data_IF_718756294267
#
_entry.id   IF_718756294267
#
_cell.length_a   1.000
_cell.length_b   1.000
_cell.length_c   1.000
_cell.angle_alpha   90.00
_cell.angle_beta   90.00
_cell.angle_gamma   90.00
#
_symmetry.space_group_name_H-M   'P 1'
#
loop_
_entity.id
_entity.type
_entity.pdbx_description
1 polymer ?
#
# COMPACT_ATOMS: atom_id res chain seq x y z
N UNK A 1 -11.47 -22.99 0.45
CA UNK A 1 -11.44 -22.05 -0.88
C UNK A 1 -12.11 -20.70 -0.06
N UNK A 2 -11.17 -19.69 -0.52
CA UNK A 2 -11.56 -17.91 -0.22
C UNK A 2 -11.94 -17.99 -1.37
N UNK A 3 -13.22 -17.53 -1.66
CA UNK A 3 -13.91 -16.75 -2.57
C UNK A 3 -14.33 -15.12 -2.02
N UNK A 4 -14.62 -14.39 -2.60
CA UNK A 4 -15.40 -12.94 -3.04
C UNK A 4 -16.56 -12.50 -3.94
N UNK A 5 -17.50 -12.08 -3.42
CA UNK A 5 -18.65 -11.34 -3.80
C UNK A 5 -18.08 -9.27 -3.82
N UNK A 6 -18.45 -8.96 -4.87
CA UNK A 6 -18.23 -7.70 -5.00
C UNK A 6 -19.84 -7.26 -4.79
N UNK A 7 -19.78 -6.42 -3.24
CA UNK A 7 -20.49 -5.79 -2.98
C UNK A 7 -20.84 -4.39 -3.08
N UNK A 8 -19.83 -3.64 -3.59
CA UNK A 8 -19.99 -2.58 -4.21
C UNK A 8 -18.69 -1.85 -4.33
N UNK A 9 -19.04 -0.76 -6.03
CA UNK A 9 -18.09 -0.40 -6.68
C UNK A 9 -17.95 0.85 -6.59
N UNK A 10 -17.25 1.86 -6.38
CA UNK A 10 -17.62 3.51 -6.91
C UNK A 10 -16.34 4.53 -6.86
N UNK A 11 -16.11 5.59 -7.01
CA UNK A 11 -15.46 6.85 -6.98
C UNK A 11 -15.41 7.65 -5.54
N UNK A 12 -14.06 7.81 -5.36
CA UNK A 12 -14.30 8.69 -4.00
C UNK A 12 -13.42 9.91 -4.50
N UNK A 13 -14.06 11.29 -4.10
CA UNK A 13 -13.94 12.37 -4.58
C UNK A 13 -12.72 12.48 -3.51
N UNK A 14 -11.32 12.87 -4.08
CA UNK A 14 -9.78 13.35 -3.13
C UNK A 14 -9.95 14.45 -2.77
N UNK A 15 -10.23 15.29 -3.41
CA UNK A 15 -9.81 16.98 -3.49
C UNK A 15 -10.78 17.44 -4.21
N UNK A 16 -10.89 18.26 -4.19
CA UNK A 16 -11.82 20.01 -5.03
C UNK A 16 -11.47 19.58 -6.97
N UNK A 17 -12.98 19.62 -7.34
CA UNK A 17 -12.15 19.12 -8.75
C UNK A 17 -11.39 20.27 -9.53
N UNK A 18 -10.62 19.98 -10.42
CA UNK A 18 -9.99 21.36 -10.97
C UNK A 18 -8.76 21.85 -10.31
N UNK A 19 -8.27 21.28 -9.25
CA UNK A 19 -7.20 21.75 -8.73
C UNK A 19 -5.91 21.16 -9.81
N UNK A 20 -5.11 22.48 -9.70
CA UNK A 20 -3.82 22.15 -10.16
C UNK A 20 -2.62 22.61 -9.54
N UNK A 21 -1.31 21.82 -10.24
CA UNK A 21 -0.18 22.30 -9.48
C UNK A 21 0.46 22.75 -9.53
N UNK A 22 1.49 23.24 -9.20
CA UNK A 22 2.44 25.01 -9.46
C UNK A 22 2.98 25.08 -10.95
N UNK A 23 2.86 23.56 -11.53
CA UNK A 23 3.20 23.65 -13.17
C UNK A 23 2.08 24.45 -14.18
N UNK A 24 0.59 24.27 -13.54
CA UNK A 24 -0.80 24.52 -13.84
C UNK A 24 -1.27 23.84 -14.88
N UNK A 25 -0.82 22.03 -14.36
CA UNK A 25 -1.38 20.90 -14.75
C UNK A 25 -2.39 20.66 -13.74
N UNK A 26 -3.24 19.26 -14.41
CA UNK A 26 -4.73 19.30 -13.39
C UNK A 26 -3.80 18.31 -12.41
N UNK A 27 -4.18 18.14 -11.43
CA UNK A 27 -3.72 17.20 -10.14
C UNK A 27 -4.53 15.68 -10.06
N UNK A 28 -3.52 14.50 -10.55
CA UNK A 28 -4.26 13.63 -10.42
C UNK A 28 -4.15 13.09 -9.28
N UNK A 29 -5.44 12.37 -8.73
CA UNK A 29 -4.93 11.08 -7.87
C UNK A 29 -4.80 10.00 -8.27
N UNK A 30 -3.85 9.49 -7.52
CA UNK A 30 -3.52 7.97 -7.72
C UNK A 30 -3.18 7.49 -6.46
N UNK A 31 -4.28 6.48 -5.62
CA UNK A 31 -4.61 5.95 -4.16
C UNK A 31 -4.04 4.61 -4.45
N UNK A 32 -2.88 4.77 -3.64
CA UNK A 32 -1.77 3.66 -3.58
C UNK A 32 -2.06 2.62 -1.72
N UNK A 33 -2.34 3.65 -1.04
CA UNK A 33 -2.23 3.12 0.01
C UNK A 33 -3.71 3.49 0.94
N UNK A 34 -3.72 2.10 1.46
CA UNK A 34 -5.27 2.29 2.70
C UNK A 34 -4.95 2.05 4.02
N UNK A 35 -5.50 1.87 5.07
CA UNK A 35 -6.23 1.17 6.45
C UNK A 35 -7.07 1.66 6.69
N UNK A 36 -8.03 0.78 7.73
CA UNK A 36 -9.50 1.15 8.16
C UNK A 36 -8.75 1.34 9.74
N UNK A 37 -9.37 2.48 10.54
CA UNK A 37 -8.83 2.81 11.83
C UNK A 37 -10.48 2.25 12.91
N UNK A 38 -10.94 1.55 12.40
CA UNK A 38 -12.45 0.95 12.77
C UNK A 38 -13.42 2.13 12.85
N UNK A 39 -13.40 3.44 12.22
CA UNK A 39 -14.46 4.09 12.12
C UNK A 39 -14.32 4.69 10.41
N UNK A 40 -12.94 4.91 9.95
CA UNK A 40 -12.62 5.37 8.72
C UNK A 40 -11.27 4.98 7.85
N UNK A 41 -11.34 4.65 6.52
CA UNK A 41 -10.76 4.60 5.22
C UNK A 41 -9.65 5.84 5.91
N UNK A 42 -7.99 5.64 6.33
CA UNK A 42 -7.10 6.75 5.78
C UNK A 42 -6.36 6.15 4.61
N UNK A 43 -6.07 7.36 3.96
CA UNK A 43 -5.72 6.46 2.44
C UNK A 43 -4.55 7.70 1.91
N UNK A 44 -3.84 7.32 1.19
CA UNK A 44 -2.59 7.64 0.69
C UNK A 44 -2.55 7.88 -0.90
N UNK A 45 -2.09 8.87 -1.30
CA UNK A 45 -2.21 9.32 -2.86
C UNK A 45 -0.11 9.08 -2.96
N UNK A 46 -0.18 8.48 -4.28
CA UNK A 46 1.17 8.20 -4.50
C UNK A 46 1.86 9.89 -4.97
N UNK A 47 0.81 10.64 -5.55
CA UNK A 47 1.37 12.03 -6.42
C UNK A 47 1.23 12.62 -4.67
N UNK A 48 1.62 14.07 -4.64
CA UNK A 48 1.52 14.90 -3.61
C UNK A 48 0.17 16.05 -4.27
N UNK A 49 -0.95 16.22 -3.29
CA UNK A 49 -1.89 17.24 -3.50
C UNK A 49 -1.49 18.60 -2.97
N UNK A 50 -1.49 19.50 -3.90
CA UNK A 50 -1.19 21.04 -3.94
C UNK A 50 -1.84 21.85 -2.87
N UNK A 51 -0.93 22.36 -2.20
CA UNK A 51 -1.77 23.40 -0.75
C UNK A 51 -1.49 23.08 0.35
N UNK A 52 -1.72 24.40 1.19
CA UNK A 52 -1.27 24.49 2.45
C UNK A 52 -2.03 23.68 3.78
N UNK A 53 -3.52 23.32 2.85
CA UNK A 53 -4.50 22.87 3.82
C UNK A 53 -5.20 21.72 3.20
N UNK A 54 -3.66 21.17 2.78
CA UNK A 54 -3.79 19.35 2.18
C UNK A 54 -2.44 18.58 1.94
N UNK A 55 -2.87 17.63 1.94
CA UNK A 55 -2.16 16.87 2.25
C UNK A 55 -1.96 14.97 1.00
N UNK A 56 -1.08 14.49 0.62
CA UNK A 56 -1.38 13.17 -0.25
C UNK A 56 -2.59 12.46 1.02
N UNK A 57 -2.06 12.14 2.21
CA UNK A 57 -2.72 11.50 3.01
C UNK A 57 -3.60 12.34 3.51
N UNK A 58 -4.78 11.40 3.96
CA UNK A 58 -6.74 12.21 4.18
C UNK A 58 -7.49 11.18 4.73
N UNK A 59 -8.30 10.85 5.31
CA UNK A 59 -9.05 9.93 6.11
C UNK A 59 -10.47 10.37 5.74
N UNK A 60 -11.54 9.43 5.55
CA UNK A 60 -12.83 9.61 4.97
C UNK A 60 -13.40 8.38 5.93
N UNK A 61 -15.03 8.70 6.38
CA UNK A 61 -15.62 7.92 6.80
C UNK A 61 -16.15 7.18 6.49
N UNK A 62 -16.22 5.70 6.77
CA UNK A 62 -16.92 4.23 5.97
C UNK A 62 -18.29 4.58 6.69
N UNK A 63 -19.30 4.29 5.86
CA UNK A 63 -20.33 3.63 6.10
C UNK A 63 -21.16 2.39 5.21
N UNK A 64 -22.40 2.25 5.44
CA UNK A 64 -23.03 1.13 4.83
C UNK A 64 -23.14 1.46 3.16
N UNK A 65 -22.94 2.76 2.94
CA UNK A 65 -23.25 3.11 1.41
C UNK A 65 -22.01 3.14 0.78
N UNK A 66 -20.58 2.93 1.68
CA UNK A 66 -19.52 3.35 0.91
C UNK A 66 -18.76 4.27 2.12
N UNK A 67 -17.72 5.00 1.40
CA UNK A 67 -16.68 5.94 1.99
C UNK A 67 -17.87 7.33 1.40
N UNK A 68 -17.56 8.48 2.39
CA UNK A 68 -18.29 9.29 2.67
C UNK A 68 -16.84 10.59 2.31
N UNK A 69 -16.83 11.79 1.52
CA UNK A 69 -15.82 12.17 0.96
C UNK A 69 -16.21 13.93 1.45
N UNK A 70 -17.39 13.94 1.92
CA UNK A 70 -18.11 14.99 2.64
C UNK A 70 -17.71 15.19 4.08
N UNK A 71 -17.04 13.70 4.88
CA UNK A 71 -16.27 13.99 6.05
C UNK A 71 -14.60 13.98 5.89
N UNK A 72 -14.33 13.98 4.50
CA UNK A 72 -12.75 13.84 4.36
C UNK A 72 -11.88 15.00 5.31
N UNK A 73 -10.46 14.91 5.81
CA UNK A 73 -9.94 15.49 6.70
C UNK A 73 -8.69 14.83 5.80
N UNK A 74 -7.91 16.18 5.46
CA UNK A 74 -6.48 16.21 5.36
C UNK A 74 -5.21 15.77 6.89
N UNK A 75 -4.44 15.19 6.70
CA UNK A 75 -3.19 15.05 7.45
C UNK A 75 -2.24 15.98 7.34
N UNK A 76 -2.04 16.88 7.84
CA UNK A 76 -1.38 18.07 7.15
C UNK A 76 0.01 17.91 7.79
N UNK A 77 0.65 17.58 8.84
CA UNK A 77 1.70 17.00 9.59
C UNK A 77 2.88 17.37 8.97
N UNK A 78 4.07 18.25 9.36
CA UNK A 78 5.71 18.42 7.88
C UNK A 78 5.79 17.12 7.71
N UNK A 79 6.10 15.55 8.34
CA UNK A 79 7.12 14.68 7.89
C UNK A 79 5.49 13.81 6.80
N UNK A 80 4.58 14.15 7.17
CA UNK A 80 3.50 13.43 6.38
C UNK A 80 3.50 14.13 4.89
N UNK A 81 3.55 15.53 5.40
CA UNK A 81 3.62 16.34 3.46
C UNK A 81 4.65 16.24 2.96
N UNK A 82 5.95 16.06 3.32
CA UNK A 82 7.03 16.03 3.06
C UNK A 82 7.46 14.57 1.84
N UNK A 83 7.01 13.13 3.00
CA UNK A 83 6.78 12.04 2.61
C UNK A 83 6.10 12.05 0.68
N UNK A 84 6.77 11.21 -0.36
CA UNK A 84 6.30 11.41 -1.25
C UNK A 84 6.31 9.96 -1.70
N UNK A 85 5.03 9.62 -2.90
CA UNK A 85 5.26 8.51 -3.35
C UNK A 85 4.70 7.12 -2.28
N UNK A 86 3.98 7.67 -1.10
CA UNK A 86 2.93 6.76 -0.63
C UNK A 86 2.91 5.39 -1.19
N UNK A 87 2.99 4.39 -0.59
CA UNK A 87 2.84 3.53 -1.54
C UNK A 87 1.86 1.95 -0.72
N UNK A 88 1.81 2.46 1.10
CA UNK A 88 1.31 1.19 1.75
C UNK A 88 0.95 1.79 3.14
N UNK A 89 0.11 1.25 3.45
CA UNK A 89 -0.45 1.60 5.25
C UNK A 89 -0.39 0.49 5.62
N UNK A 90 -0.09 0.02 7.22
CA UNK A 90 -0.92 -0.36 8.51
C UNK A 90 -0.93 -0.06 9.62
N UNK A 91 -1.98 -1.08 9.84
CA UNK A 91 -1.52 -0.96 11.74
C UNK A 91 -0.44 -1.74 12.00
N UNK A 92 -0.30 -1.50 13.61
CA UNK A 92 0.52 -2.45 14.54
C UNK A 92 -0.70 -3.25 14.76
N UNK A 93 0.30 -4.47 14.88
CA UNK A 93 -0.83 -5.52 15.27
C UNK A 93 -1.56 -5.43 16.62
N UNK A 94 -1.43 -4.55 17.13
CA UNK A 94 -2.54 -4.64 18.66
C UNK A 94 -3.46 -3.18 18.29
N UNK A 95 -3.50 -2.59 16.95
CA UNK A 95 -4.08 -1.47 16.43
C UNK A 95 -3.94 -0.07 16.75
N UNK A 96 -3.00 0.21 17.61
CA UNK A 96 -2.78 1.54 18.17
C UNK A 96 -1.96 2.43 17.51
N UNK A 97 -0.91 2.08 16.71
CA UNK A 97 -0.24 2.83 15.62
C UNK A 97 -0.80 2.89 14.08
N UNK A 98 -0.74 3.52 13.15
CA UNK A 98 -0.40 4.10 11.90
C UNK A 98 0.80 3.95 11.11
N UNK A 99 1.33 3.30 10.38
CA UNK A 99 2.20 2.86 9.67
C UNK A 99 2.17 3.37 8.45
N UNK A 100 3.01 4.52 7.61
CA UNK A 100 2.85 4.57 6.61
C UNK A 100 4.62 4.28 5.46
N UNK A 101 4.07 3.13 4.25
CA UNK A 101 5.57 3.35 3.45
C UNK A 101 5.48 3.85 2.47
N UNK A 102 6.63 4.66 2.16
CA UNK A 102 7.03 4.87 0.69
C UNK A 102 7.42 3.74 -0.20
N UNK A 103 8.17 3.95 -1.50
CA UNK A 103 8.36 3.46 -2.35
C UNK A 103 9.95 2.88 -2.67
N UNK A 104 11.01 3.52 -2.01
CA UNK A 104 12.38 3.53 -2.05
C UNK A 104 13.00 3.11 -2.69
N UNK A 105 12.32 3.71 -4.49
CA UNK A 105 12.64 3.20 -5.73
C UNK A 105 13.79 4.48 -6.02
N UNK A 106 13.88 5.21 -5.38
CA UNK A 106 14.74 6.39 -5.37
C UNK A 106 15.59 6.71 -4.19
N UNK A 107 17.22 6.68 -4.70
CA UNK A 107 17.70 7.39 -3.71
C UNK A 107 19.11 8.98 -4.44
N UNK A 108 18.93 9.62 -3.95
CA UNK A 108 20.63 10.26 -4.64
C UNK A 108 21.26 10.79 -3.04
N UNK A 109 22.61 9.51 -3.43
CA UNK A 109 23.03 9.62 -2.15
C UNK A 109 24.43 10.98 -1.72
N UNK A 110 24.48 11.54 -2.97
CA UNK A 110 25.05 13.02 -2.41
C UNK A 110 24.53 14.27 -2.41
N UNK A 111 22.96 14.28 -2.95
CA UNK A 111 22.33 15.77 -3.12
C UNK A 111 21.52 15.63 -1.78
N UNK A 112 21.16 14.07 -1.88
CA UNK A 112 20.16 13.37 -0.96
C UNK A 112 18.43 14.33 -1.20
N UNK A 113 18.41 14.49 -2.63
CA UNK A 113 17.08 15.94 -3.01
C UNK A 113 15.81 14.24 -3.26
N UNK A 114 16.02 13.59 -3.05
CA UNK A 114 15.67 11.82 -3.04
C UNK A 114 15.17 11.38 -1.91
N UNK A 115 15.16 11.76 -1.03
CA UNK A 115 15.31 11.37 0.58
C UNK A 115 13.63 11.15 0.64
N UNK A 116 12.83 12.40 0.19
CA UNK A 116 11.41 12.12 -0.12
C UNK A 116 10.50 11.02 -0.19
N UNK A 117 11.24 9.95 -0.83
CA UNK A 117 10.85 8.80 -1.57
C UNK A 117 11.55 7.79 -0.42
N UNK A 118 11.83 7.80 0.36
CA UNK A 118 12.62 6.84 1.45
C UNK A 118 11.88 7.03 3.29
N UNK A 119 11.32 6.85 3.28
CA UNK A 119 10.02 7.31 4.46
C UNK A 119 9.24 6.02 4.89
N UNK A 120 9.39 5.55 6.01
CA UNK A 120 8.81 4.72 6.89
C UNK A 120 8.21 5.75 7.98
N UNK A 121 7.26 5.86 8.38
CA UNK A 121 6.45 6.85 8.83
C UNK A 121 5.52 5.94 10.24
N UNK A 122 5.45 6.56 11.20
CA UNK A 122 4.80 5.88 12.48
C UNK A 122 3.77 7.17 13.58
N UNK A 123 2.84 7.03 13.79
CA UNK A 123 1.87 7.81 14.50
C UNK A 123 0.82 7.56 15.34
N UNK A 124 0.96 7.61 16.62
CA UNK A 124 -0.58 7.08 17.13
C UNK A 124 -1.53 7.20 16.51
N UNK A 125 -2.52 6.17 17.00
CA UNK A 125 -3.94 6.09 15.47
C UNK A 125 -4.90 7.33 16.08
N UNK A 126 -5.23 8.46 15.59
CA UNK A 126 -5.80 9.43 15.51
C UNK A 126 -5.41 10.39 15.79
N UNK A 127 -3.95 10.52 15.83
CA UNK A 127 -2.84 11.50 16.41
C UNK A 127 -1.72 11.42 15.46
N UNK A 128 -2.41 11.78 14.00
CA UNK A 128 -0.91 12.54 13.10
C UNK A 128 -0.27 13.40 13.38
N UNK A 129 -0.42 14.55 14.00
CA UNK A 129 0.67 15.29 14.03
C UNK A 129 1.61 14.67 15.17
N UNK A 130 1.30 13.76 15.47
CA UNK A 130 2.50 13.10 16.69
C UNK A 130 3.79 12.08 15.29
N UNK A 131 2.98 12.29 14.15
CA UNK A 131 4.63 11.48 13.24
C UNK A 131 5.89 11.88 13.65
N UNK A 132 6.44 10.26 13.61
CA UNK A 132 7.82 10.31 13.58
C UNK A 132 8.35 9.52 12.78
N UNK A 133 9.68 10.17 11.82
CA UNK A 133 10.60 9.30 11.06
C UNK A 133 10.88 7.94 11.40
N UNK A 134 11.03 6.75 11.16
CA UNK A 134 11.54 5.50 11.52
C UNK A 134 13.18 5.36 10.95
N UNK A 135 14.08 4.93 11.60
CA UNK A 135 15.62 5.05 11.66
C UNK A 135 15.99 6.51 10.40
N UNK A 136 15.74 7.38 10.74
CA UNK A 136 15.86 8.68 10.07
C UNK A 136 17.96 8.72 10.32
N UNK A 137 18.09 9.37 8.70
CA UNK A 137 19.24 9.79 9.31
C UNK A 137 19.69 10.70 10.08
N UNK A 138 21.20 10.17 10.85
CA UNK A 138 21.26 11.69 11.94
C UNK A 138 22.09 12.81 11.67
N UNK A 139 22.20 12.62 10.18
CA UNK A 139 23.96 13.55 9.55
C UNK A 139 23.24 14.71 8.90
N UNK A 140 22.01 15.11 8.73
CA UNK A 140 21.96 16.41 7.82
C UNK A 140 20.42 17.10 8.03
N UNK A 141 19.78 16.76 9.29
CA UNK A 141 18.31 16.85 9.64
C UNK A 141 17.48 16.88 8.14
N UNK A 142 17.70 16.14 6.99
CA UNK A 142 16.72 16.10 6.16
C UNK A 142 15.91 14.48 6.33
N UNK A 143 14.90 14.90 7.14
CA UNK A 143 14.19 13.62 7.45
C UNK A 143 14.02 12.65 6.38
N UNK A 144 14.41 11.52 6.46
CA UNK A 144 13.80 10.19 5.63
C UNK A 144 14.85 9.45 5.91
N UNK A 145 13.96 7.86 6.35
CA UNK A 145 14.67 6.67 6.65
C UNK A 145 15.72 5.93 5.84
N UNK A 146 16.60 6.87 6.28
CA UNK A 146 18.17 6.46 4.64
C UNK A 146 18.77 5.01 5.89
N UNK A 147 18.64 4.86 7.34
CA UNK A 147 19.48 3.72 7.96
C UNK A 147 18.05 2.10 7.89
N UNK A 148 16.82 3.03 7.95
CA UNK A 148 15.90 1.83 7.30
C UNK A 148 16.69 1.49 5.65
N UNK A 149 16.51 2.22 4.95
CA UNK A 149 17.05 1.72 3.18
C UNK A 149 18.61 1.31 3.45
N UNK A 150 19.32 1.65 4.26
CA UNK A 150 20.68 0.51 4.34
C UNK A 150 20.16 -0.81 5.15
N UNK A 151 19.40 -1.18 5.72
CA UNK A 151 19.08 -2.11 6.47
C UNK A 151 18.11 -3.39 4.97
N UNK A 152 17.54 -2.54 4.17
CA UNK A 152 16.71 -3.11 3.54
C UNK A 152 17.45 -3.69 1.86
N UNK A 153 18.57 -2.36 1.85
CA UNK A 153 19.95 -3.15 0.82
C UNK A 153 20.55 -4.47 1.42
N UNK A 154 20.40 -4.12 2.08
CA UNK A 154 21.25 -5.59 2.90
C UNK A 154 20.43 -6.72 3.11
N UNK A 155 19.48 -6.81 2.72
CA UNK A 155 18.06 -8.35 3.32
C UNK A 155 17.67 -8.09 1.64
N UNK A 156 17.67 -7.08 0.93
CA UNK A 156 16.95 -7.27 -0.56
C UNK A 156 18.11 -7.63 -1.81
N UNK A 157 19.48 -6.80 -1.42
CA UNK A 157 20.41 -7.45 -2.36
C UNK A 157 20.41 -7.52 -3.45
N UNK A 158 19.98 -6.08 -3.98
CA UNK A 158 19.64 -5.35 -5.09
C UNK A 158 20.42 -4.17 -4.85
N UNK A 159 20.81 -3.15 -5.81
CA UNK A 159 20.57 -2.27 -6.11
C UNK A 159 19.06 -0.94 -6.43
N UNK A 160 18.43 -1.97 -7.15
CA UNK A 160 17.07 -1.14 -7.38
C UNK A 160 15.76 -2.23 -6.77
N UNK A 161 15.27 -1.92 -6.03
CA UNK A 161 14.00 -2.77 -5.71
C UNK A 161 12.74 -1.18 -5.57
N UNK A 162 11.55 -1.87 -5.57
CA UNK A 162 10.28 -1.12 -5.17
C UNK A 162 9.57 -1.69 -3.94
N UNK A 163 9.24 -1.22 -2.78
CA UNK A 163 8.08 -1.56 -1.91
C UNK A 163 7.38 -0.89 -2.00
N UNK A 164 6.10 -1.48 -1.97
CA UNK A 164 4.67 -1.56 -2.25
C UNK A 164 3.78 -2.17 -1.12
N UNK A 165 4.18 -3.31 -0.37
CA UNK A 165 3.30 -3.72 0.63
C UNK A 165 4.16 -3.20 1.93
N UNK A 166 3.10 -3.07 3.02
CA UNK A 166 3.00 -2.91 4.57
C UNK A 166 2.34 -3.70 5.36
N UNK A 167 2.80 -4.60 6.35
CA UNK A 167 2.28 -4.93 7.44
C UNK A 167 2.69 -5.66 8.64
N UNK A 168 1.99 -4.98 9.54
CA UNK A 168 2.46 -5.78 10.68
C UNK A 168 1.87 -6.67 11.35
N UNK A 169 1.88 -7.66 11.66
CA UNK A 169 1.67 -9.46 12.09
C UNK A 169 2.82 -9.31 13.80
N UNK A 170 1.38 -9.94 14.57
CA UNK A 170 2.00 -10.43 16.10
C UNK A 170 3.58 -10.97 15.81
N UNK A 171 4.40 -10.46 16.61
CA UNK A 171 5.53 -11.58 16.85
C UNK A 171 5.24 -12.66 17.43
N UNK A 172 6.64 -14.00 17.86
CA UNK A 172 6.55 -14.72 18.46
C UNK A 172 6.66 -14.55 19.91
N UNK A 173 7.13 -13.36 20.21
CA UNK A 173 7.79 -13.14 21.39
C UNK A 173 7.13 -12.13 22.54
N UNK A 174 6.33 -11.62 21.42
CA UNK A 174 5.14 -10.49 22.69
C UNK A 174 5.74 -8.86 21.55
N UNK A 175 6.75 -9.20 20.84
CA UNK A 175 7.00 -8.25 19.77
C UNK A 175 5.86 -7.90 18.32
N UNK A 176 6.03 -6.98 17.67
CA UNK A 176 5.29 -7.37 16.21
C UNK A 176 6.34 -7.62 15.46
N UNK A 177 6.14 -8.09 14.08
CA UNK A 177 6.89 -8.12 12.95
C UNK A 177 5.95 -7.70 11.63
N UNK A 178 7.21 -6.45 11.09
CA UNK A 178 7.34 -5.66 10.17
C UNK A 178 7.24 -6.15 9.20
N UNK A 179 6.18 -6.24 8.06
CA UNK A 179 6.19 -7.04 6.81
C UNK A 179 6.39 -5.70 5.86
N UNK A 180 7.60 -5.70 4.97
CA UNK A 180 7.88 -5.29 3.59
C UNK A 180 7.91 -5.42 2.33
N UNK A 181 6.58 -5.75 1.72
CA UNK A 181 6.20 -6.02 0.37
C UNK A 181 7.46 -5.61 -1.24
N UNK A 182 8.12 -6.43 -1.37
CA UNK A 182 8.92 -6.14 -2.31
C UNK A 182 8.01 -6.51 -3.86
N UNK A 183 7.98 -5.27 -4.97
CA UNK A 183 7.74 -5.46 -5.76
C UNK A 183 8.08 -6.03 -6.98
N UNK A 184 9.19 -5.07 -6.95
CA UNK A 184 10.41 -4.82 -8.41
C UNK A 184 11.55 -5.05 -7.66
N UNK A 185 12.45 -5.86 -7.92
CA UNK A 185 14.08 -5.98 -7.80
C UNK A 185 14.81 -6.13 -9.33
N UNK A 186 15.78 -5.49 -9.18
CA UNK A 186 16.83 -5.32 -10.37
C UNK A 186 18.09 -4.68 -10.60
N UNK A 187 18.44 -4.16 -11.51
CA UNK A 187 19.92 -3.47 -11.34
C UNK A 187 19.24 -1.87 -11.51
N UNK A 188 18.12 -1.52 -12.02
CA UNK A 188 17.69 0.01 -12.56
C UNK A 188 16.07 -0.38 -12.60
N UNK A 189 15.91 0.80 -12.51
CA UNK A 189 14.20 0.80 -12.86
C UNK A 189 13.73 0.50 -14.34
N UNK A 190 14.59 0.58 -15.17
CA UNK A 190 14.17 0.24 -16.46
C UNK A 190 15.12 -1.43 -16.92
N UNK A 191 15.49 -2.35 -15.70
CA UNK A 191 15.99 -3.61 -15.58
C UNK A 191 16.08 -4.12 -14.30
N UNK A 192 14.49 -4.51 -14.23
CA UNK A 192 14.15 -5.25 -13.34
C UNK A 192 12.76 -6.24 -13.83
N UNK A 193 12.28 -7.37 -12.66
CA UNK A 193 11.48 -8.62 -12.79
C UNK A 193 10.48 -8.13 -11.07
N UNK A 194 9.22 -8.15 -11.38
CA UNK A 194 8.48 -8.28 -10.84
C UNK A 194 8.19 -9.65 -9.79
N UNK A 195 8.36 -9.16 -8.80
CA UNK A 195 8.24 -10.05 -7.55
C UNK A 195 7.39 -10.33 -6.49
N UNK A 196 7.06 -11.15 -5.84
CA UNK A 196 6.39 -11.29 -5.18
C UNK A 196 7.55 -11.67 -3.44
N UNK A 197 8.03 -11.00 -2.45
CA UNK A 197 8.81 -11.48 -2.10
C UNK A 197 8.37 -10.42 -0.60
N UNK A 198 8.33 -10.65 0.58
CA UNK A 198 8.57 -9.79 1.84
C UNK A 198 9.90 -10.71 2.90
N UNK A 199 9.98 -8.96 2.72
CA UNK A 199 11.16 -8.63 3.66
C UNK A 199 10.68 -8.03 5.32
N UNK A 200 11.57 -8.21 5.91
CA UNK A 200 10.63 -7.43 7.34
C UNK A 200 11.46 -8.17 8.78
N UNK A 201 11.33 -7.52 9.69
CA UNK A 201 12.15 -7.81 11.11
C UNK A 201 10.95 -7.45 12.21
N UNK A 202 11.13 -8.23 13.68
CA UNK A 202 10.80 -7.83 14.39
C UNK A 202 11.10 -6.16 14.70
N UNK A 203 10.00 -6.00 15.67
CA UNK A 203 9.97 -4.56 16.38
C UNK A 203 9.38 -4.03 17.55
N UNK A 204 9.54 -3.16 17.92
CA UNK A 204 8.77 -2.97 19.19
C UNK A 204 8.57 -1.38 19.21
N UNK A 205 8.06 -0.47 19.86
CA UNK A 205 7.45 0.49 19.86
C UNK A 205 8.00 1.26 20.89
N UNK A 206 9.11 2.48 21.03
CA UNK A 206 9.39 2.85 22.27
C UNK A 206 8.69 3.67 23.20
N UNK A 207 9.04 4.03 24.49
CA UNK A 207 8.11 5.27 25.17
C UNK A 207 7.82 6.31 24.80
N UNK A 208 8.67 6.71 23.64
CA UNK A 208 8.43 7.80 22.12
C UNK A 208 7.41 7.59 21.23
N UNK A 209 7.09 6.14 21.61
CA UNK A 209 6.39 5.65 20.05
C UNK A 209 6.72 6.09 19.14
N UNK A 210 7.85 5.70 18.52
CA UNK A 210 8.28 4.96 17.58
C UNK A 210 8.62 3.93 17.34
N UNK A 211 8.92 3.45 16.46
CA UNK A 211 9.45 2.03 16.02
C UNK A 211 10.74 1.84 16.27
N UNK A 212 11.26 0.76 16.95
CA UNK A 212 12.49 -0.09 17.03
C UNK A 212 12.66 -0.98 16.89
N UNK A 213 13.43 -1.59 15.56
CA UNK A 213 13.54 -2.98 15.17
C UNK A 213 14.68 -3.69 16.21
N UNK A 214 14.39 -4.78 16.42
CA UNK A 214 14.77 -6.03 17.52
C UNK A 214 15.79 -6.88 17.05
N UNK A 215 15.39 -7.09 16.01
CA UNK A 215 16.53 -7.88 14.87
C UNK A 215 16.62 -7.08 13.19
N UNK A 216 17.30 -7.89 13.09
CA UNK A 216 17.87 -7.74 11.89
C UNK A 216 16.59 -8.28 10.63
N UNK A 217 16.91 -7.02 9.35
CA UNK A 217 15.81 -7.40 8.38
C UNK A 217 16.10 -8.87 7.48
N UNK A 218 15.66 -9.34 6.92
CA UNK A 218 15.55 -10.38 6.27
C UNK A 218 14.71 -10.64 5.50
N UNK A 219 14.44 -11.72 4.62
CA UNK A 219 13.44 -12.50 3.87
C UNK A 219 12.71 -13.57 5.17
N UNK A 220 10.91 -13.10 4.72
CA UNK A 220 10.36 -14.23 5.61
C UNK A 220 9.64 -14.72 4.77
N UNK A 221 9.24 -14.45 3.23
CA UNK A 221 8.31 -15.24 2.77
C UNK A 221 8.64 -15.03 1.03
N UNK A 222 8.11 -15.45 0.05
CA UNK A 222 7.98 -15.32 -1.63
C UNK A 222 7.37 -16.82 -2.32
N UNK A 223 6.48 -15.98 -3.05
CA UNK A 223 5.87 -17.24 -3.97
C UNK A 223 5.97 -16.18 -5.39
N UNK A 224 5.85 -17.13 -6.76
CA UNK A 224 5.31 -17.04 -7.58
C UNK A 224 3.86 -17.19 -8.43
N UNK A 225 3.85 -15.95 -8.57
CA UNK A 225 1.67 -16.02 -8.66
C UNK A 225 1.49 -16.56 -10.23
N UNK A 226 2.79 -16.95 -11.02
CA UNK A 226 2.20 -17.47 -12.42
C UNK A 226 2.60 -19.19 -12.26
N UNK A 227 2.97 -19.40 -11.15
CA UNK A 227 2.44 -20.79 -11.20
C UNK A 227 1.16 -21.20 -10.93
N UNK A 228 0.29 -20.51 -10.72
CA UNK A 228 -0.81 -20.73 -10.72
C UNK A 228 -1.77 -20.47 -12.29
N UNK A 229 -1.97 -21.28 -12.92
CA UNK A 229 -2.44 -21.16 -14.83
C UNK A 229 -4.08 -20.34 -14.66
N UNK A 230 -4.36 -19.66 -14.02
CA UNK A 230 -5.61 -18.95 -13.54
C UNK A 230 -4.23 -17.46 -13.50
N UNK A 231 -3.43 -16.84 -13.15
CA UNK A 231 -2.59 -15.40 -13.80
C UNK A 231 -2.18 -15.41 -14.74
N UNK A 232 -2.42 -15.00 -15.41
CA UNK A 232 -2.06 -14.27 -16.82
C UNK A 232 -1.34 -13.79 -17.19
N UNK A 233 -0.88 -12.73 -16.17
CA UNK A 233 0.31 -12.04 -16.58
C UNK A 233 1.44 -11.61 -15.74
N UNK A 234 2.07 -11.14 -15.67
CA UNK A 234 3.10 -10.91 -15.02
C UNK A 234 2.93 -10.25 -14.46
N UNK A 235 3.09 -10.11 -12.48
CA UNK A 235 2.47 -9.07 -11.62
C UNK A 235 3.54 -9.46 -10.58
N UNK A 236 3.60 -8.25 -10.11
CA UNK A 236 4.59 -8.02 -8.54
C UNK A 236 3.40 -7.64 -7.01
N UNK A 237 3.89 -7.99 -6.14
CA UNK A 237 3.16 -7.41 -5.07
C UNK A 237 2.82 -5.87 -4.71
N UNK A 238 1.27 -5.54 -4.67
CA UNK A 238 1.15 -4.15 -5.02
C UNK A 238 0.69 -3.80 -3.21
N UNK A 239 -0.08 -5.15 -2.88
CA UNK A 239 -0.08 -4.55 -1.06
C UNK A 239 -0.33 -5.79 -0.11
N UNK A 240 0.22 -5.74 1.25
CA UNK A 240 -0.02 -6.44 2.35
C UNK A 240 -1.09 -6.04 3.59
N UNK A 241 -2.21 -7.05 3.40
CA UNK A 241 -2.91 -6.26 4.52
C UNK A 241 -3.18 -7.69 5.81
N UNK A 242 -2.94 -7.65 7.33
CA UNK A 242 -2.95 -8.26 8.24
C UNK A 242 -4.81 -8.61 7.99
N UNK A 243 -5.11 -9.68 8.73
CA UNK A 243 -6.55 -9.76 9.44
C UNK A 243 -6.70 -10.33 10.37
N UNK A 244 -6.48 -9.39 11.63
CA UNK A 244 -6.83 -10.39 12.72
C UNK A 244 -7.86 -11.09 13.03
N UNK A 245 -8.85 -10.60 12.45
CA UNK A 245 -10.04 -11.45 12.94
C UNK A 245 -9.80 -13.07 12.45
N UNK A 246 -9.23 -13.50 11.80
CA UNK A 246 -8.91 -14.98 11.18
C UNK A 246 -7.15 -15.27 11.25
N UNK A 247 -6.34 -14.54 11.54
CA UNK A 247 -5.12 -14.54 11.49
C UNK A 247 -4.36 -15.35 10.35
N UNK A 248 -4.58 -13.97 9.31
CA UNK A 248 -4.18 -14.40 8.25
C UNK A 248 -3.79 -12.87 7.59
N UNK A 249 -2.62 -12.88 6.06
CA UNK A 249 -2.41 -12.19 5.20
C UNK A 249 -3.23 -12.07 3.91
N UNK A 250 -3.77 -11.31 3.89
CA UNK A 250 -4.04 -10.68 2.37
C UNK A 250 -3.02 -10.38 1.70
N UNK A 251 -2.78 -10.29 0.15
CA UNK A 251 -1.31 -10.10 -0.66
C UNK A 251 -2.10 -9.86 -1.54
N UNK A 252 -2.05 -8.45 -2.22
CA UNK A 252 -2.45 -7.58 -3.29
C UNK A 252 -1.64 -8.17 -4.06
N UNK A 253 -1.59 -8.34 -5.60
CA UNK A 253 -0.59 -8.29 -6.83
C UNK A 253 -1.67 -7.23 -8.15
N UNK A 254 -0.52 -6.69 -8.84
CA UNK A 254 -1.06 -5.77 -9.78
C UNK A 254 0.50 -6.04 -11.04
N UNK A 255 -0.54 -6.08 -11.90
CA UNK A 255 0.04 -5.82 -13.40
C UNK A 255 -0.23 -4.69 -13.84
N UNK A 256 1.34 -4.25 -14.95
CA UNK A 256 0.64 -3.45 -16.33
C UNK A 256 1.29 -4.15 -17.43
N UNK A 257 0.89 -4.42 -18.56
CA UNK A 257 0.97 -4.85 -19.63
C UNK A 257 0.82 -4.39 -21.03
N UNK A 258 1.60 -4.53 -22.09
CA UNK A 258 1.03 -4.16 -23.13
C UNK A 258 0.46 -5.63 -23.98
N UNK A 259 -0.75 -5.45 -24.23
CA UNK A 259 -1.20 -7.03 -25.40
C UNK A 259 -1.71 -6.19 -26.35
N UNK A 260 -1.26 -6.60 -27.59
CA UNK A 260 -1.49 -6.55 -28.86
C UNK A 260 -2.21 -4.51 -29.24
N UNK A 261 -0.53 -4.01 -28.79
CA UNK A 261 -1.05 -2.49 -28.84
C UNK A 261 -1.99 -1.93 -27.71
N UNK A 262 -2.61 -2.24 -27.02
CA UNK A 262 -3.12 -1.98 -25.86
C UNK A 262 -2.74 -2.36 -24.53
N UNK A 263 -2.48 -0.99 -23.96
CA UNK A 263 -2.59 -1.27 -22.68
C UNK A 263 -3.30 -2.13 -21.21
N UNK A 264 -2.96 -2.74 -20.77
CA UNK A 264 -3.74 -3.80 -19.77
C UNK A 264 -3.27 -3.11 -18.57
N UNK A 265 -4.05 -3.22 -17.11
CA UNK A 265 -3.59 -3.00 -15.88
C UNK A 265 -4.84 -4.23 -15.30
N UNK A 266 -4.52 -4.43 -14.42
CA UNK A 266 -5.39 -5.28 -13.57
C UNK A 266 -4.40 -5.84 -12.14
N UNK A 267 -5.32 -6.78 -11.62
CA UNK A 267 -4.44 -7.28 -10.23
C UNK A 267 -5.44 -8.86 -9.71
N UNK A 268 -4.86 -9.28 -9.55
CA UNK A 268 -5.63 -10.22 -8.10
C UNK A 268 -4.86 -10.43 -6.25
N UNK A 269 -6.02 -10.66 -6.07
CA UNK A 269 -6.42 -11.26 -4.86
C UNK A 269 -5.73 -12.52 -3.79
N UNK A 270 -5.12 -12.61 -3.48
CA UNK A 270 -4.40 -13.72 -2.35
C UNK A 270 -4.29 -13.69 -1.17
N UNK A 271 -4.63 -15.00 -0.60
CA UNK A 271 -4.76 -14.95 1.31
C UNK A 271 -3.56 -16.21 1.87
N UNK A 272 -2.74 -16.11 2.87
CA UNK A 272 -2.31 -17.07 3.66
C UNK A 272 -2.40 -17.04 4.97
N UNK A 273 -2.96 -17.51 5.61
CA UNK A 273 -2.68 -17.66 7.22
C UNK A 273 -1.74 -17.54 7.79
N UNK A 274 -1.30 -17.12 8.76
CA UNK A 274 0.28 -16.35 9.58
C UNK A 274 0.82 -17.98 9.68
N UNK A 275 0.30 -19.40 10.03
CA UNK A 275 1.00 -20.58 9.78
C UNK A 275 1.38 -20.86 9.27
N UNK A 276 0.51 -20.95 7.33
CA UNK A 276 1.00 -21.31 5.89
C UNK A 276 2.30 -20.34 6.21
N UNK A 277 1.93 -18.80 6.12
CA UNK A 277 3.09 -18.12 6.15
C UNK A 277 4.54 -18.20 6.60
N UNK A 278 4.24 -18.65 8.02
CA UNK A 278 5.35 -19.06 8.25
C UNK A 278 6.19 -20.58 7.87
N UNK A 279 5.46 -21.62 7.68
CA UNK A 279 5.56 -22.39 7.13
C UNK A 279 6.12 -22.55 5.45
N UNK A 280 6.52 -21.30 4.69
CA UNK A 280 6.61 -20.90 3.61
C UNK A 280 5.59 -21.53 2.38
N UNK A 281 4.47 -21.70 3.19
CA UNK A 281 3.14 -22.31 1.85
C UNK A 281 2.66 -21.13 0.98
N UNK A 282 2.55 -21.83 -0.44
CA UNK A 282 1.84 -20.40 -1.27
C UNK A 282 0.81 -20.02 -0.67
N UNK A 283 0.88 -19.01 -1.19
CA UNK A 283 -0.97 -18.25 -0.81
C UNK A 283 -2.10 -18.89 -1.58
N UNK A 284 -2.92 -18.71 -1.49
CA UNK A 284 -4.30 -19.33 -2.26
C UNK A 284 -4.99 -18.52 -2.84
N UNK A 285 -5.13 -18.22 -4.21
CA UNK A 285 -5.99 -17.31 -4.97
C UNK A 285 -7.21 -17.19 -4.61
N UNK A 286 -7.78 -16.05 -4.00
CA UNK A 286 -9.53 -15.94 -4.37
C UNK A 286 -9.90 -15.64 -5.48
N UNK A 287 -11.10 -16.26 -5.21
CA UNK A 287 -11.80 -16.53 -5.95
C UNK A 287 -13.49 -15.68 -6.49
N UNK A 288 -13.90 -15.56 -7.30
CA UNK A 288 -15.60 -15.38 -7.45
C UNK A 288 -16.24 -16.24 -6.87
N UNK A 289 -17.79 -16.22 -6.67
CA UNK A 289 -18.46 -16.59 -6.72
C UNK A 289 -18.94 -18.05 -7.62
N UNK A 290 -18.34 -17.32 -8.74
CA UNK A 290 -18.53 -18.70 -9.74
C UNK A 290 -17.40 -19.31 -10.12
N UNK A 291 -16.11 -19.40 -9.18
CA UNK A 291 -14.91 -20.62 -9.14
C UNK A 291 -13.86 -19.56 -9.80
N UNK A 292 -14.00 -18.88 -11.02
CA UNK A 292 -13.11 -18.44 -11.42
C UNK A 292 -12.22 -17.20 -10.22
N UNK A 293 -10.90 -17.32 -11.16
CA UNK A 293 -9.90 -16.07 -10.59
C UNK A 293 -10.57 -14.90 -10.37
N UNK A 294 -10.05 -14.42 -9.18
CA UNK A 294 -10.82 -13.05 -8.54
C UNK A 294 -9.60 -11.86 -9.46
N UNK A 295 -10.08 -11.47 -10.72
CA UNK A 295 -8.92 -10.63 -11.14
C UNK A 295 -9.83 -9.08 -11.26
N UNK A 296 -9.02 -8.31 -10.97
CA UNK A 296 -9.66 -6.82 -10.88
C UNK A 296 -9.38 -6.07 -12.56
N UNK A 297 -10.05 -5.74 -12.96
CA UNK A 297 -9.33 -4.87 -13.72
C UNK A 297 -9.38 -3.17 -13.79
N UNK A 298 -8.87 -3.03 -12.65
CA UNK A 298 -8.03 -1.71 -12.50
C UNK A 298 -6.54 -2.51 -11.16
N UNK A 299 -6.05 -1.71 -11.68
CA UNK A 299 -4.74 -1.74 -10.66
C UNK A 299 -4.52 -1.40 -9.35
N UNK A 300 -4.87 -2.76 -8.49
CA UNK A 300 -5.23 -2.38 -7.52
C UNK A 300 -3.78 -2.67 -6.38
N UNK A 301 -4.14 -1.80 -6.01
CA UNK A 301 -2.54 -0.98 -4.51
C UNK A 301 -3.20 -1.08 -3.38
N UNK A 302 -4.20 -0.46 -3.11
CA UNK A 302 -4.56 -0.35 -1.43
C UNK A 302 -5.10 -1.30 -0.93
N UNK A 303 -5.39 -1.81 0.21
CA UNK A 303 -6.13 -2.78 0.25
C UNK A 303 -6.32 -2.87 2.43
N UNK A 304 -7.31 -3.09 2.84
CA UNK A 304 -7.71 -2.74 3.70
C UNK A 304 -8.40 -3.56 4.50
N UNK A 305 -8.38 -4.08 6.16
CA UNK A 305 -9.84 -4.93 6.61
C UNK A 305 -10.68 -4.19 6.98
N UNK A 306 -12.23 -4.24 6.37
CA UNK A 306 -13.34 -3.44 7.14
C UNK A 306 -14.00 -3.96 8.41
N UNK A 307 -13.66 -5.58 7.95
CA UNK A 307 -14.21 -6.24 9.30
C UNK A 307 -14.44 -7.81 8.97
N UNK A 308 -14.70 -8.85 9.54
CA UNK A 308 -14.85 -10.17 9.46
C UNK A 308 -14.70 -10.79 7.55
N UNK A 309 -15.71 -9.63 7.36
CA UNK A 309 -15.73 -10.78 6.41
C UNK A 309 -15.78 -9.61 4.93
N UNK A 310 -15.33 -8.22 5.29
CA UNK A 310 -15.19 -7.22 4.41
C UNK A 310 -13.79 -6.79 3.83
N UNK A 311 -13.94 -6.12 2.33
CA UNK A 311 -12.07 -5.56 2.42
C UNK A 311 -12.24 -4.67 1.85
N UNK A 312 -11.68 -3.34 1.70
CA UNK A 312 -11.84 -2.27 0.67
C UNK A 312 -10.49 -2.45 0.20
N UNK A 313 -10.50 -2.25 -1.16
CA UNK A 313 -9.47 -2.05 -2.25
C UNK A 313 -10.02 -0.94 -2.99
N UNK A 314 -8.63 -0.03 -3.08
CA UNK A 314 -8.11 1.15 -3.90
C UNK A 314 -7.30 0.73 -4.72
N UNK A 315 -7.82 2.13 -6.00
CA UNK A 315 -7.52 1.29 -7.83
C UNK A 315 -6.41 2.95 -7.57
N UNK A 316 -4.77 2.73 -7.69
CA UNK A 316 -3.81 3.34 -8.61
C UNK A 316 -4.03 2.95 -10.32
N UNK A 317 -4.41 4.02 -11.12
CA UNK A 317 -4.54 3.40 -12.50
C UNK A 317 -3.63 4.25 -13.23
N UNK A 318 -3.19 5.18 -12.47
CA UNK A 318 -1.87 6.27 -12.66
C UNK A 318 -2.54 7.02 -13.63
N UNK A 319 -2.09 7.06 -15.07
CA UNK A 319 -2.67 7.92 -15.92
C UNK A 319 -3.80 7.32 -16.62
N UNK A 320 -4.36 6.55 -16.32
CA UNK A 320 -5.78 5.62 -17.65
C UNK A 320 -7.27 6.03 -16.33
N UNK A 321 -7.44 7.20 -16.66
CA UNK A 321 -8.85 7.61 -16.82
C UNK A 321 -10.04 7.04 -16.82
N UNK A 322 -10.02 5.65 -17.20
CA UNK A 322 -10.73 4.20 -17.36
C UNK A 322 -11.53 3.66 -16.56
N UNK A 323 -13.35 4.10 -16.43
CA UNK A 323 -13.86 3.10 -15.03
C UNK A 323 -14.36 1.74 -15.39
N UNK A 324 -14.08 1.77 -16.75
CA UNK A 324 -14.92 0.02 -16.74
C UNK A 324 -15.77 -0.58 -16.38
N UNK A 325 -16.20 -1.11 -15.55
CA UNK A 325 -17.66 -1.71 -14.83
C UNK A 325 -17.57 -1.22 -13.55
N UNK A 326 -16.98 0.00 -13.11
CA UNK A 326 -17.05 0.49 -11.77
C UNK A 326 -18.31 1.86 -12.03
N UNK A 327 -18.51 2.13 -12.92
CA UNK A 327 -19.22 3.33 -13.12
C UNK A 327 -19.83 3.35 -14.63
N UNK A 328 -21.05 3.88 -14.98
CA UNK A 328 -21.35 4.16 -16.19
C UNK A 328 -20.66 5.36 -17.15
N UNK A 329 -19.92 6.13 -16.19
CA UNK A 329 -19.86 6.99 -17.13
C UNK A 329 -17.77 6.38 -17.47
N UNK A 330 -17.75 6.90 -18.86
CA UNK A 330 -16.38 6.11 -19.63
C UNK A 330 -15.10 6.41 -18.61
N UNK A 331 -15.18 7.79 -17.96
CA UNK A 331 -13.94 8.19 -17.38
C UNK A 331 -14.24 8.93 -15.91
N UNK A 332 -13.19 8.81 -15.54
CA UNK A 332 -13.27 9.70 -13.56
C UNK A 332 -12.58 10.95 -14.10
N UNK A 333 -13.08 12.02 -12.79
CA UNK A 333 -12.13 12.88 -12.70
C UNK A 333 -11.05 12.87 -12.34
N UNK A 334 -9.86 13.95 -12.55
CA UNK A 334 -8.50 14.10 -11.76
C UNK A 334 -8.27 13.67 -10.32
N UNK A 335 -9.47 14.35 -9.77
CA UNK A 335 -9.85 14.27 -8.20
C UNK A 335 -10.69 12.79 -7.98
N UNK A 336 -11.13 11.80 -8.71
CA UNK A 336 -11.64 10.73 -8.59
C UNK A 336 -10.74 9.44 -8.34
N UNK A 337 -10.61 8.89 -6.89
CA UNK A 337 -10.03 7.66 -7.08
C UNK A 337 -11.22 6.49 -6.95
N UNK A 338 -10.73 5.57 -7.76
CA UNK A 338 -12.05 4.48 -7.76
C UNK A 338 -11.86 2.90 -6.89
N UNK A 339 -12.75 2.49 -6.16
CA UNK A 339 -12.62 1.25 -5.60
C UNK A 339 -13.42 0.22 -5.49
N UNK A 340 -13.04 -0.62 -4.73
CA UNK A 340 -13.99 -1.92 -4.85
C UNK A 340 -14.56 -2.04 -2.98
N UNK A 341 -15.13 -2.24 -2.44
CA UNK A 341 -15.74 -3.12 -1.57
C UNK A 341 -16.17 -4.93 -1.84
N UNK A 342 -15.65 -5.78 -1.31
CA UNK A 342 -15.43 -7.47 -1.56
C UNK A 342 -15.94 -7.80 0.18
N UNK A 343 -16.70 -8.75 -0.08
CA UNK A 343 -17.24 -9.79 0.87
C UNK A 343 -16.13 -10.89 0.62
N UNK A 344 -15.93 -11.46 1.54
CA UNK A 344 -15.09 -12.92 1.71
C UNK A 344 -16.34 -14.00 2.49
N UNK A 345 -16.29 -15.05 1.74
CA UNK A 345 -17.10 -16.66 1.97
C UNK A 345 -16.18 -17.95 2.14
#
# INVERSE_FOLDING_TARGET
MANAEVLQEGTLHCFPTGLRDENGELVNVEVSAVVYDGQRLILASDKPIPGDARSAVFAVPITAAGPDDRGLEYFTADAIKRAVKYEDFALTADGRYVLATTGFDRIDMESHALNAYNHLLIWPLGEPEQVQVVDPDPRDGVEGSLELRNKLDGAIGYPYYKIEGLAAIPGERGDGLLLFGVREQGYSHEDFDYVCRVVGAHYTVNDHGNLVFVDELREFYSFSPQQQPEVRYDCGLSSLEYDPHHQRLFLLTSFEVEEAEEERIGGYLWVVSLEAFAAGKAPTLVRTMAGDALEFGHKAEGLAILDSERLFVAYDNDRDMSLGSIDERDERHACEAPYTILRLT
#
